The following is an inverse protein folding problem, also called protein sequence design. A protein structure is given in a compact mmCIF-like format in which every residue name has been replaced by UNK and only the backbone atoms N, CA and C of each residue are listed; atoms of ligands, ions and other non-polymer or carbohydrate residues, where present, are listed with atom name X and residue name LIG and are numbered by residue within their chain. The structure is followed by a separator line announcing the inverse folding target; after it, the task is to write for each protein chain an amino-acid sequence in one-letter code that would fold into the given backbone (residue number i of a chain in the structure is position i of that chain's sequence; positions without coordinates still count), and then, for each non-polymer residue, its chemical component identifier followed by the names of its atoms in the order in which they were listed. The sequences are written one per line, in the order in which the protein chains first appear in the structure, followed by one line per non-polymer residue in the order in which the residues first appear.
data_IF_800776690217
#
_entry.id   IF_800776690217
#
_cell.length_a   1.000
_cell.length_b   1.000
_cell.length_c   1.000
_cell.angle_alpha   90.00
_cell.angle_beta   90.00
_cell.angle_gamma   90.00
#
_symmetry.space_group_name_H-M   'P 1'
#
loop_
_entity.id
_entity.type
_entity.pdbx_description
1 polymer ?
#
# COMPACT_ATOMS: atom_id res chain seq x y z
N UNK A 1 14.13 -7.59 -4.84
CA UNK A 1 12.93 -8.15 -3.38
C UNK A 1 12.97 -9.92 -3.27
N UNK A 2 13.18 -10.42 -2.15
CA UNK A 2 13.15 -11.83 -2.24
C UNK A 2 11.60 -12.37 -2.05
N UNK A 3 11.53 -13.27 -2.94
CA UNK A 3 10.42 -14.08 -2.89
C UNK A 3 9.95 -15.19 -1.85
N UNK A 4 9.28 -14.59 -1.57
CA UNK A 4 8.47 -15.79 -0.13
C UNK A 4 8.02 -17.05 -0.88
N UNK A 5 7.81 -17.33 -2.35
CA UNK A 5 7.11 -18.68 -3.16
C UNK A 5 8.26 -20.06 -2.59
N UNK A 6 8.99 -19.55 -2.61
CA UNK A 6 9.94 -20.75 -2.46
C UNK A 6 10.33 -21.41 -0.61
N UNK A 7 9.43 -20.11 -0.28
CA UNK A 7 9.54 -20.36 1.40
C UNK A 7 8.10 -21.21 1.87
N UNK A 8 8.53 -22.50 2.39
CA UNK A 8 7.10 -23.26 3.31
C UNK A 8 6.91 -22.24 4.29
N UNK A 9 5.67 -20.92 3.33
CA UNK A 9 4.92 -20.76 4.68
C UNK A 9 3.51 -21.42 4.84
N UNK A 10 2.96 -20.45 5.95
CA UNK A 10 1.59 -21.22 6.50
C UNK A 10 0.40 -20.28 5.88
N UNK A 11 -0.16 -20.77 5.08
CA UNK A 11 -1.65 -19.48 4.15
C UNK A 11 -2.49 -20.39 4.02
N UNK A 12 -3.70 -19.84 4.01
CA UNK A 12 -4.83 -20.01 3.33
C UNK A 12 -4.80 -20.58 1.89
N UNK A 13 -5.58 -21.11 1.12
CA UNK A 13 -6.14 -20.94 -0.38
C UNK A 13 -7.59 -21.81 -0.17
N UNK A 14 -7.87 -21.51 -1.72
CA UNK A 14 -9.37 -21.48 -2.35
C UNK A 14 -9.50 -22.95 -1.72
N UNK A 15 -8.65 -24.08 -2.41
CA UNK A 15 -8.37 -25.52 -1.88
C UNK A 15 -8.62 -26.15 -0.62
N UNK A 16 -7.94 -24.81 0.15
CA UNK A 16 -7.29 -25.57 1.39
C UNK A 16 -7.89 -24.38 2.79
N UNK A 17 -9.39 -24.22 2.89
CA UNK A 17 -9.85 -23.37 3.61
C UNK A 17 -9.70 -23.04 5.28
N UNK A 18 -8.80 -24.29 5.81
CA UNK A 18 -8.25 -24.83 6.80
C UNK A 18 -6.73 -24.45 7.19
N UNK A 19 -6.57 -23.40 5.74
CA UNK A 19 -4.95 -22.99 6.06
C UNK A 19 -3.44 -24.35 5.75
N UNK A 20 -2.80 -24.47 5.53
CA UNK A 20 -1.78 -25.38 4.88
C UNK A 20 -0.42 -24.67 4.85
N UNK A 21 0.77 -25.60 5.21
CA UNK A 21 1.85 -25.37 4.61
C UNK A 21 2.23 -25.55 3.62
N UNK A 22 2.52 -24.76 2.14
CA UNK A 22 2.45 -25.12 1.02
C UNK A 22 3.29 -24.02 0.57
N UNK A 23 4.25 -24.30 -0.54
CA UNK A 23 4.22 -22.93 -1.79
C UNK A 23 3.43 -22.27 -2.25
N UNK A 24 3.29 -21.02 -1.69
CA UNK A 24 2.72 -20.33 -2.28
C UNK A 24 2.19 -19.77 -3.74
N UNK A 25 1.14 -20.16 -4.50
CA UNK A 25 0.44 -20.09 -5.20
C UNK A 25 -0.80 -19.20 -5.29
N UNK A 26 -0.58 -18.04 -4.29
CA UNK A 26 -1.84 -17.65 -3.82
C UNK A 26 -2.49 -16.47 -5.19
N UNK A 27 -1.15 -16.29 -5.91
CA UNK A 27 -1.27 -15.11 -6.88
C UNK A 27 -2.42 -15.62 -7.81
N UNK A 28 -2.56 -16.32 -8.15
CA UNK A 28 -3.36 -17.17 -9.37
C UNK A 28 -4.77 -17.19 -8.52
N UNK A 29 -5.06 -17.92 -7.34
CA UNK A 29 -6.22 -17.69 -6.71
C UNK A 29 -7.13 -16.83 -6.72
N UNK A 30 -8.49 -16.83 -6.57
CA UNK A 30 -9.66 -16.11 -6.49
C UNK A 30 -9.64 -15.33 -5.19
N UNK A 31 -9.03 -15.93 -4.22
CA UNK A 31 -8.71 -15.33 -2.39
C UNK A 31 -10.11 -16.00 -1.65
N UNK A 32 -9.79 -16.36 -0.62
CA UNK A 32 -10.52 -17.44 0.50
C UNK A 32 -11.47 -16.35 0.60
N UNK A 33 -13.18 -17.01 0.65
CA UNK A 33 -14.26 -16.10 0.79
C UNK A 33 -14.24 -15.74 2.64
N UNK A 34 -14.50 -14.74 2.80
CA UNK A 34 -14.53 -14.36 4.36
C UNK A 34 -16.12 -13.95 4.59
N UNK A 35 -16.88 -14.11 5.49
CA UNK A 35 -17.95 -14.00 5.71
C UNK A 35 -18.13 -12.70 6.51
N UNK A 36 -17.38 -12.42 7.67
CA UNK A 36 -17.73 -11.39 8.74
C UNK A 36 -16.11 -11.00 9.08
N UNK A 37 -16.09 -10.11 10.08
CA UNK A 37 -15.14 -9.59 10.30
C UNK A 37 -14.35 -10.69 11.29
N UNK A 38 -15.03 -11.11 12.31
CA UNK A 38 -14.83 -12.07 13.14
C UNK A 38 -14.16 -13.09 12.13
N UNK A 39 -14.48 -13.52 11.09
CA UNK A 39 -14.27 -14.81 10.54
C UNK A 39 -12.38 -14.62 10.02
N UNK A 40 -12.43 -12.77 9.49
CA UNK A 40 -11.24 -12.45 8.88
C UNK A 40 -10.48 -12.62 10.51
N UNK A 41 -10.37 -11.91 11.26
CA UNK A 41 -9.66 -12.05 12.47
C UNK A 41 -9.48 -13.36 13.00
N UNK A 42 -9.94 -14.10 13.10
CA UNK A 42 -9.84 -14.91 13.48
C UNK A 42 -8.62 -16.29 12.53
N UNK A 43 -8.79 -15.95 11.02
CA UNK A 43 -8.14 -16.09 9.58
C UNK A 43 -6.71 -15.30 10.13
N UNK A 44 -6.84 -14.58 10.38
CA UNK A 44 -5.33 -13.36 10.13
C UNK A 44 -4.52 -13.88 11.80
N UNK A 45 -5.74 -14.32 13.00
CA UNK A 45 -4.41 -14.77 14.27
C UNK A 45 -4.08 -16.02 13.96
N UNK A 46 -4.26 -16.98 13.37
CA UNK A 46 -3.78 -18.38 12.69
C UNK A 46 -2.92 -17.70 11.45
N UNK A 47 -2.84 -17.02 10.87
CA UNK A 47 -1.74 -16.79 9.67
C UNK A 47 -0.26 -16.15 11.17
N UNK A 48 -0.78 -15.57 12.03
CA UNK A 48 -0.11 -14.70 12.57
C UNK A 48 1.00 -15.60 13.75
N UNK A 49 0.17 -16.92 14.26
CA UNK A 49 0.71 -17.34 14.74
C UNK A 49 1.71 -18.52 14.01
N UNK A 50 1.14 -19.24 13.05
CA UNK A 50 1.97 -20.02 12.54
C UNK A 50 3.24 -19.08 11.43
N UNK A 51 3.24 -18.24 11.24
CA UNK A 51 4.22 -17.40 10.58
C UNK A 51 5.13 -16.40 12.21
N UNK A 52 5.54 -17.29 12.71
CA UNK A 52 6.24 -16.07 13.85
C UNK A 52 7.31 -15.29 13.25
N UNK A 53 7.72 -15.28 12.18
CA UNK A 53 9.13 -14.90 12.08
C UNK A 53 8.82 -13.87 11.02
N UNK A 54 7.59 -13.07 10.67
CA UNK A 54 7.15 -12.35 10.04
C UNK A 54 6.18 -11.25 10.86
N UNK A 55 6.28 -9.93 10.32
CA UNK A 55 5.53 -8.93 10.43
C UNK A 55 3.93 -9.34 9.44
N UNK A 56 3.12 -9.35 9.92
CA UNK A 56 2.22 -9.16 8.61
C UNK A 56 1.46 -7.73 8.75
N UNK A 57 1.51 -7.22 7.23
CA UNK A 57 0.88 -5.98 6.93
C UNK A 57 -0.43 -5.84 5.82
N UNK A 58 -1.23 -5.07 6.52
CA UNK A 58 -2.51 -5.73 5.24
C UNK A 58 -2.30 -4.44 4.50
N UNK A 59 -3.12 -4.45 3.51
CA UNK A 59 -3.63 -3.66 1.85
C UNK A 59 -5.46 -4.36 1.76
N UNK A 60 -5.98 -3.41 1.97
CA UNK A 60 -7.19 -3.40 1.41
C UNK A 60 -7.53 -2.80 -0.27
N UNK A 61 -8.10 -3.23 -1.25
CA UNK A 61 -8.67 -3.26 -2.40
C UNK A 61 -9.54 -3.50 -3.03
N UNK A 62 -10.54 -2.61 -3.42
CA UNK A 62 -11.69 -2.77 -4.11
C UNK A 62 -12.04 -4.13 -4.94
N UNK A 63 -10.69 -3.79 -5.45
CA UNK A 63 -10.69 -5.39 -6.75
C UNK A 63 -9.33 -6.21 -7.18
N UNK A 64 -9.19 -6.92 -7.61
CA UNK A 64 -8.02 -7.38 -7.78
C UNK A 64 -7.26 -7.14 -9.00
N UNK A 65 -6.43 -6.34 -8.84
CA UNK A 65 -5.92 -6.59 -10.14
C UNK A 65 -4.99 -7.61 -10.55
N UNK A 66 -5.21 -7.82 -12.14
CA UNK A 66 -4.43 -8.98 -12.33
C UNK A 66 -3.73 -8.51 -14.00
N UNK A 67 -2.50 -9.13 -13.81
CA UNK A 67 -1.76 -9.14 -15.25
C UNK A 67 -2.47 -9.76 -16.29
N UNK A 68 -2.64 -9.02 -17.36
CA UNK A 68 -3.16 -9.76 -18.68
C UNK A 68 -2.94 -10.78 -19.07
N UNK A 69 -1.43 -11.12 -18.95
CA UNK A 69 -1.36 -12.45 -19.80
C UNK A 69 -0.93 -13.51 -18.65
N UNK A 70 -0.38 -13.55 -17.45
CA UNK A 70 -0.27 -14.20 -16.30
C UNK A 70 -1.21 -14.26 -15.89
N UNK A 71 -2.62 -13.75 -15.62
CA UNK A 71 -3.87 -13.75 -14.83
C UNK A 71 -3.69 -13.98 -13.09
N UNK A 72 -2.12 -13.82 -12.56
CA UNK A 72 -1.14 -13.44 -12.10
C UNK A 72 -1.98 -12.17 -10.75
N UNK A 73 -2.46 -11.98 -9.99
CA UNK A 73 -3.24 -10.67 -8.75
C UNK A 73 -1.16 -10.06 -9.11
N UNK A 74 -1.22 -8.64 -9.26
CA UNK A 74 0.21 -7.75 -9.35
C UNK A 74 -0.64 -6.59 -7.93
N UNK A 75 0.38 -6.68 -7.52
CA UNK A 75 0.85 -5.50 -6.27
C UNK A 75 2.09 -4.44 -6.58
N UNK A 76 2.30 -3.95 -7.69
CA UNK A 76 2.77 -3.35 -7.99
C UNK A 76 2.36 -1.77 -7.55
N UNK A 77 3.38 -0.76 -7.11
CA UNK A 77 3.29 0.85 -6.84
C UNK A 77 2.91 1.69 -8.03
N UNK A 78 2.39 2.68 -7.41
CA UNK A 78 1.22 3.38 -8.36
C UNK A 78 2.09 3.97 -9.16
N UNK A 79 3.69 4.10 -9.14
CA UNK A 79 4.67 4.94 -10.56
C UNK A 79 4.90 3.63 -11.44
N UNK A 80 4.53 2.26 -11.48
CA UNK A 80 4.73 1.74 -11.87
C UNK A 80 3.30 0.70 -12.57
N UNK A 81 2.43 1.55 -12.04
CA UNK A 81 0.68 0.90 -12.78
C UNK A 81 0.77 1.57 -14.45
N UNK A 82 -0.07 1.14 -15.19
CA UNK A 82 -1.07 2.33 -16.31
C UNK A 82 0.22 1.73 -17.47
N UNK A 83 0.28 0.47 -17.45
CA UNK A 83 1.66 -0.30 -18.68
C UNK A 83 0.69 -0.81 -19.99
N UNK A 84 -0.44 -0.99 -19.45
CA UNK A 84 -1.58 -1.78 -20.67
C UNK A 84 -1.67 -1.13 -21.45
N UNK A 85 -0.95 -1.72 -22.63
CA UNK A 85 -1.10 -1.77 -24.09
C UNK A 85 -0.20 -0.01 -25.10
N UNK A 86 0.62 0.12 -24.15
CA UNK A 86 2.10 0.70 -24.33
C UNK A 86 2.63 0.18 -24.62
N UNK A 87 3.41 0.92 -25.65
CA UNK A 87 5.17 0.07 -26.25
C UNK A 87 6.01 0.62 -25.00
N UNK A 88 7.05 -0.36 -25.08
CA UNK A 88 8.15 0.06 -24.48
C UNK A 88 8.83 1.43 -24.10
N UNK A 89 8.65 2.18 -25.39
CA UNK A 89 9.07 3.78 -25.49
C UNK A 89 8.21 4.59 -24.55
N UNK A 90 7.25 4.56 -25.09
CA UNK A 90 6.08 5.21 -24.18
C UNK A 90 5.92 5.08 -22.68
N UNK A 91 5.97 3.79 -22.56
CA UNK A 91 6.25 3.03 -21.22
C UNK A 91 7.40 3.94 -20.69
N UNK A 92 8.65 3.71 -21.39
CA UNK A 92 9.57 4.40 -20.96
C UNK A 92 9.49 5.87 -20.58
N UNK A 93 9.20 6.84 -21.68
CA UNK A 93 8.59 7.74 -21.41
C UNK A 93 7.71 8.56 -20.41
N UNK A 94 7.00 7.80 -20.35
CA UNK A 94 5.61 8.01 -19.00
C UNK A 94 6.38 7.82 -17.60
N UNK A 95 6.85 6.68 -17.42
CA UNK A 95 7.66 6.70 -15.92
C UNK A 95 9.03 7.52 -16.01
N UNK A 96 9.89 7.99 -17.00
CA UNK A 96 10.72 9.00 -16.69
C UNK A 96 9.81 10.73 -16.54
N UNK A 97 8.81 10.69 -16.56
CA UNK A 97 7.99 12.16 -16.59
C UNK A 97 7.51 11.61 -15.32
N UNK A 98 7.05 10.43 -14.66
CA UNK A 98 6.69 10.50 -13.75
C UNK A 98 8.01 10.46 -12.47
N UNK A 99 8.91 9.77 -12.55
CA UNK A 99 10.19 10.54 -12.00
C UNK A 99 10.27 11.79 -12.00
N UNK A 100 10.41 12.41 -12.99
CA UNK A 100 10.52 14.28 -12.81
C UNK A 100 9.71 14.74 -12.25
N UNK A 101 8.35 14.30 -12.14
CA UNK A 101 7.21 14.82 -11.30
C UNK A 101 7.80 14.12 -9.74
N UNK A 102 8.21 13.42 -9.47
CA UNK A 102 8.90 13.18 -8.45
C UNK A 102 9.30 13.82 -7.64
N UNK A 103 10.62 14.03 -8.22
CA UNK A 103 11.71 14.70 -7.92
C UNK A 103 11.58 16.60 -7.46
N UNK A 104 10.26 16.93 -8.66
CA UNK A 104 9.92 18.04 -8.44
C UNK A 104 8.96 18.49 -6.97
N UNK A 105 8.40 17.26 -6.90
CA UNK A 105 7.42 17.33 -5.73
C UNK A 105 8.17 16.81 -4.39
N UNK A 106 9.13 16.53 -4.51
CA UNK A 106 10.52 16.43 -3.18
C UNK A 106 11.20 17.60 -3.00
N UNK A 107 11.51 18.43 -4.25
CA UNK A 107 12.31 19.56 -3.91
C UNK A 107 11.26 20.58 -3.44
N UNK A 108 9.82 20.37 -3.54
CA UNK A 108 8.57 21.47 -3.21
C UNK A 108 8.82 20.80 -1.74
N UNK A 109 8.42 19.76 -1.34
CA UNK A 109 8.58 19.48 -0.17
C UNK A 109 9.74 19.74 0.95
N UNK A 110 10.22 19.86 0.80
CA UNK A 110 11.68 20.10 1.48
C UNK A 110 11.35 21.64 1.71
N UNK A 111 10.95 22.03 0.49
CA UNK A 111 10.79 24.45 0.68
C UNK A 111 9.83 24.62 1.77
N UNK A 112 8.72 24.22 1.78
CA UNK A 112 7.05 24.41 1.65
C UNK A 112 7.02 23.68 3.15
N UNK A 113 8.39 23.00 3.92
CA UNK A 113 8.25 21.79 5.17
C UNK A 113 7.51 23.38 6.42
N UNK A 114 6.61 22.77 7.21
CA UNK A 114 6.38 23.92 7.82
C UNK A 114 7.09 24.16 8.71
N UNK A 115 7.61 25.44 9.07
CA UNK A 115 8.61 25.78 10.33
C UNK A 115 8.64 25.44 11.71
N UNK A 116 6.85 25.47 12.09
CA UNK A 116 6.73 24.76 13.51
C UNK A 116 7.18 23.84 13.57
N UNK A 117 7.21 22.31 12.08
CA UNK A 117 7.41 20.87 12.18
C UNK A 117 8.46 20.53 13.04
N UNK A 118 8.93 20.21 13.51
CA UNK A 118 9.84 19.03 13.69
C UNK A 118 10.03 18.04 12.75
N UNK A 119 11.69 17.61 12.29
CA UNK A 119 12.13 16.56 11.47
C UNK A 119 12.47 17.06 10.08
N UNK A 120 13.00 18.26 9.68
CA UNK A 120 13.12 18.93 8.29
C UNK A 120 14.19 18.42 7.54
N UNK A 121 15.19 17.97 9.02
CA UNK A 121 16.49 17.39 8.45
C UNK A 121 16.70 15.95 8.10
N UNK A 122 15.38 15.25 8.61
CA UNK A 122 15.10 14.04 8.56
C UNK A 122 14.85 13.81 6.79
N UNK A 123 13.50 14.56 6.67
CA UNK A 123 13.31 14.49 5.14
C UNK A 123 14.45 15.13 3.78
N UNK A 124 15.59 16.05 4.08
CA UNK A 124 16.28 16.50 3.65
C UNK A 124 17.16 15.51 3.80
N UNK A 125 17.71 14.27 4.55
CA UNK A 125 18.59 13.27 4.02
C UNK A 125 17.85 11.79 3.88
N UNK A 126 16.31 12.14 3.35
CA UNK A 126 15.69 10.32 3.20
C UNK A 126 14.74 10.99 1.72
N UNK A 127 14.93 10.24 0.90
CA UNK A 127 14.15 10.45 -0.07
C UNK A 127 13.02 9.59 -0.03
N UNK A 128 13.19 8.49 0.58
CA UNK A 128 11.97 7.37 0.59
C UNK A 128 11.27 8.07 1.87
N UNK A 129 11.72 8.89 2.80
CA UNK A 129 10.59 9.87 3.79
C UNK A 129 9.94 10.24 3.33
N UNK A 130 10.83 11.63 2.23
CA UNK A 130 9.81 12.36 1.28
C UNK A 130 8.58 11.73 0.44
N UNK A 131 9.01 10.54 -0.15
CA UNK A 131 7.92 9.89 -1.13
C UNK A 131 7.00 8.89 -0.06
N UNK A 132 7.22 8.61 1.31
CA UNK A 132 6.29 8.24 2.17
C UNK A 132 5.21 9.23 2.18
N UNK A 133 5.68 10.72 2.94
CA UNK A 133 4.50 11.80 3.18
C UNK A 133 4.01 11.84 1.84
N UNK A 134 4.71 11.66 0.37
CA UNK A 134 3.66 12.66 -0.91
C UNK A 134 2.61 11.54 -1.18
N UNK A 135 3.16 10.26 -0.97
CA UNK A 135 1.98 9.02 -1.40
C UNK A 135 0.97 8.90 -0.47
N UNK A 136 1.32 9.38 1.27
CA UNK A 136 0.12 9.18 2.12
C UNK A 136 -0.66 10.47 1.61
N UNK A 137 -0.28 11.30 1.40
CA UNK A 137 -1.22 12.31 0.98
C UNK A 137 -1.55 13.00 -0.81
N UNK A 138 -1.47 12.03 -1.01
CA UNK A 138 -2.13 11.64 -2.86
C UNK A 138 -1.37 12.73 -3.42
N UNK A 139 -0.27 13.04 -3.37
CA UNK A 139 0.62 14.37 -4.11
C UNK A 139 0.77 13.55 -5.17
N UNK A 140 1.67 12.67 -5.44
CA UNK A 140 2.18 12.04 -7.03
C UNK A 140 2.37 10.55 -6.93
N UNK A 141 2.77 9.98 -7.56
CA UNK A 141 2.95 8.52 -7.72
C UNK A 141 4.63 7.97 -7.54
N UNK A 142 4.72 7.23 -6.70
CA UNK A 142 5.70 6.80 -6.11
C UNK A 142 6.57 5.69 -5.93
N UNK A 143 7.90 4.82 -6.26
CA UNK A 143 8.08 3.51 -6.17
C UNK A 143 7.28 2.63 -4.58
N UNK A 144 6.74 3.03 -3.87
CA UNK A 144 6.41 2.37 -2.70
C UNK A 144 4.71 2.26 -2.67
N UNK A 145 4.23 1.39 -1.60
CA UNK A 145 3.38 0.67 -1.43
C UNK A 145 3.18 1.07 -0.05
N UNK A 146 1.43 1.39 -0.39
CA UNK A 146 1.20 1.86 1.04
C UNK A 146 0.42 0.54 1.65
N UNK A 147 0.68 0.39 3.19
CA UNK A 147 -0.19 -0.61 4.21
C UNK A 147 -0.56 -0.12 5.03
N UNK A 148 -1.41 -1.06 5.99
CA UNK A 148 -1.57 -0.79 7.36
C UNK A 148 -1.07 -1.89 8.17
N UNK A 149 -1.11 -2.01 9.51
CA UNK A 149 -1.05 -2.72 10.92
C UNK A 149 -2.09 -3.11 10.95
N UNK A 150 -3.51 -1.95 10.97
CA UNK A 150 -4.92 -2.78 11.43
C UNK A 150 -5.36 -3.16 10.44
N UNK A 151 -5.66 -4.51 10.74
CA UNK A 151 -6.91 -5.08 9.99
C UNK A 151 -8.04 -4.43 9.57
N UNK A 152 -8.78 -3.85 10.77
CA UNK A 152 -9.97 -2.82 10.30
C UNK A 152 -9.99 -2.10 9.31
N UNK A 153 -8.84 -1.16 9.30
CA UNK A 153 -8.49 0.25 9.00
C UNK A 153 -8.08 -0.54 7.18
N UNK A 154 -7.16 -1.81 6.94
CA UNK A 154 -7.49 -2.79 5.67
C UNK A 154 -8.80 -2.53 5.60
N UNK A 155 -9.72 -3.55 6.21
CA UNK A 155 -10.91 -3.94 5.50
C UNK A 155 -11.88 -2.57 5.14
N UNK A 156 -11.89 -1.65 5.92
CA UNK A 156 -12.59 -0.71 5.63
C UNK A 156 -12.37 0.14 4.59
N UNK A 157 -10.89 0.50 3.97
CA UNK A 157 -10.35 0.75 2.43
C UNK A 157 -10.73 -0.34 1.42
N UNK A 158 -11.05 -1.37 1.86
CA UNK A 158 -11.57 -2.40 0.97
C UNK A 158 -12.77 -1.94 0.20
N UNK A 159 -13.75 -1.84 1.75
CA UNK A 159 -15.04 -1.71 1.18
C UNK A 159 -15.24 -0.39 0.42
N UNK A 160 -14.54 0.78 0.49
CA UNK A 160 -15.17 1.66 -0.45
C UNK A 160 -14.91 1.63 -2.08
N UNK A 161 -16.35 1.87 -3.06
CA UNK A 161 -16.57 2.33 -4.04
C UNK A 161 -14.75 2.99 -4.60
N UNK A 162 -14.32 2.03 -5.32
CA UNK A 162 -13.23 3.42 -5.59
C UNK A 162 -11.89 3.55 -4.75
N UNK A 163 -11.62 2.45 -3.94
CA UNK A 163 -10.50 2.29 -2.96
C UNK A 163 -8.99 2.26 -3.90
N UNK A 164 -9.62 2.28 -5.07
CA UNK A 164 -8.02 1.77 -6.14
C UNK A 164 -7.25 3.56 -7.00
N UNK A 165 -7.75 4.61 -6.11
CA UNK A 165 -6.85 5.56 -6.48
C UNK A 165 -6.24 6.42 -7.52
N UNK A 166 -7.48 5.85 -8.64
CA UNK A 166 -7.02 6.48 -9.94
C UNK A 166 -8.18 7.01 -10.41
N UNK A 167 -8.51 8.06 -9.61
CA UNK A 167 -9.44 9.00 -10.02
C UNK A 167 -10.02 10.01 -8.54
N UNK A 168 -9.32 11.29 -9.09
CA UNK A 168 -9.45 12.18 -8.18
C UNK A 168 -10.82 13.15 -8.26
N UNK A 169 -11.74 13.56 -7.38
CA UNK A 169 -12.75 14.63 -7.21
C UNK A 169 -14.03 13.93 -7.59
N UNK A 170 -15.16 14.14 -6.21
CA UNK A 170 -16.18 14.44 -7.22
C UNK A 170 -17.13 12.61 -6.76
N UNK A 171 -17.14 12.11 -5.84
CA UNK A 171 -17.58 11.24 -5.26
C UNK A 171 -17.79 11.18 -3.86
N UNK A 172 -18.94 12.06 -3.15
CA UNK A 172 -19.73 12.03 -1.77
C UNK A 172 -20.39 10.80 -1.37
N UNK A 173 -20.09 10.10 -2.10
CA UNK A 173 -20.91 8.30 -2.27
C UNK A 173 -20.15 7.82 -1.14
N UNK A 174 -20.79 7.35 -0.04
CA UNK A 174 -20.34 6.24 1.34
C UNK A 174 -20.42 4.79 0.36
N UNK A 175 -20.91 4.61 -0.62
CA UNK A 175 -21.63 3.64 -1.73
C UNK A 175 -20.06 2.10 -1.35
N UNK A 176 -21.12 1.36 -1.07
CA UNK A 176 -19.55 0.33 -0.90
C UNK A 176 -19.58 -0.57 -1.98
N UNK A 177 -18.06 -0.78 -2.69
CA UNK A 177 -17.59 -2.19 -2.97
C UNK A 177 -18.56 -3.38 -3.19
N UNK A 178 -19.03 -3.85 -4.05
CA UNK A 178 -19.51 -4.84 -4.40
C UNK A 178 -18.64 -6.03 -4.03
N UNK A 179 -17.56 -6.22 -4.74
CA UNK A 179 -16.57 -6.87 -4.31
C UNK A 179 -15.26 -6.11 -3.30
N UNK A 180 -14.84 -6.89 -1.89
CA UNK A 180 -13.34 -5.91 -1.66
C UNK A 180 -12.23 -7.33 -1.40
N UNK A 181 -11.60 -7.02 -1.38
CA UNK A 181 -10.16 -7.75 -1.50
C UNK A 181 -9.60 -7.67 -0.28
N UNK A 182 -8.79 -8.20 0.95
CA UNK A 182 -7.91 -8.44 1.68
C UNK A 182 -6.18 -8.70 1.51
N UNK A 183 -5.69 -8.05 0.91
CA UNK A 183 -4.16 -8.58 0.66
C UNK A 183 -3.29 -8.52 1.97
N UNK A 184 -2.66 -9.67 2.30
CA UNK A 184 -1.62 -9.50 3.89
C UNK A 184 -0.79 -10.27 3.40
N UNK A 185 0.39 -9.04 3.59
CA UNK A 185 1.74 -9.28 3.32
C UNK A 185 2.80 -9.91 4.69
N UNK A 186 4.11 -10.78 4.16
CA UNK A 186 4.58 -10.43 5.16
C UNK A 186 6.00 -9.89 4.84
N UNK A 187 6.46 -9.02 6.06
CA UNK A 187 7.35 -7.73 5.68
C UNK A 187 8.53 -8.94 7.08
N UNK A 188 9.45 -8.56 6.79
CA UNK A 188 10.58 -8.17 7.79
C UNK A 188 10.26 -7.72 9.13
N UNK A 189 10.99 -8.31 10.28
CA UNK A 189 10.83 -7.70 11.92
C UNK A 189 11.31 -5.84 11.35
N UNK A 190 10.09 -5.10 11.96
CA UNK A 190 9.55 -3.97 11.88
C UNK A 190 10.81 -3.41 13.27
N UNK A 191 11.91 -2.20 13.19
CA UNK A 191 12.57 -1.55 14.04
C UNK A 191 12.29 -0.14 13.84
N UNK A 192 12.02 1.12 14.83
CA UNK A 192 12.08 2.60 14.42
C UNK A 192 11.28 2.99 13.41
N UNK A 193 11.31 4.16 13.10
CA UNK A 193 10.68 4.51 12.27
C UNK A 193 10.80 4.39 10.49
N UNK A 194 12.41 3.62 10.21
CA UNK A 194 12.53 3.18 8.77
C UNK A 194 13.54 2.12 9.15
N UNK A 195 13.24 0.74 8.72
CA UNK A 195 13.63 -0.37 8.92
C UNK A 195 14.19 -1.48 7.56
N UNK A 196 15.33 -1.33 7.24
CA UNK A 196 15.68 -1.75 6.39
C UNK A 196 16.09 -3.65 6.29
N UNK A 197 16.01 -4.22 5.53
CA UNK A 197 16.14 -5.96 5.51
C UNK A 197 16.80 -5.56 4.24
N UNK A 198 18.24 -6.13 3.78
CA UNK A 198 18.71 -6.17 2.84
C UNK A 198 19.25 -7.75 2.29
N UNK A 199 18.59 -8.50 3.28
CA UNK A 199 18.54 -9.88 2.99
C UNK A 199 17.18 -10.32 2.31
N UNK A 200 16.02 -9.31 2.53
CA UNK A 200 14.77 -9.61 2.04
C UNK A 200 14.87 -8.53 0.77
N UNK A 201 16.12 -7.78 0.24
CA UNK A 201 16.08 -6.25 -0.04
C UNK A 201 14.46 -5.17 -0.22
N UNK A 202 14.20 -5.02 1.31
CA UNK A 202 13.25 -4.16 1.44
C UNK A 202 13.31 -3.42 2.57
N UNK A 203 12.71 -2.36 2.72
CA UNK A 203 12.61 -1.17 3.47
C UNK A 203 10.72 -1.01 4.02
N UNK A 204 10.57 -0.91 5.14
CA UNK A 204 9.80 -0.46 5.41
C UNK A 204 9.82 1.08 6.33
N UNK A 205 8.38 1.63 6.08
CA UNK A 205 8.54 3.10 6.83
C UNK A 205 7.38 2.96 7.38
N UNK A 206 6.92 3.52 9.12
CA UNK A 206 6.21 3.61 10.00
C UNK A 206 5.95 4.77 9.65
N UNK A 207 4.86 5.38 9.20
CA UNK A 207 4.35 7.16 8.96
C UNK A 207 4.16 7.59 10.20
N UNK A 208 3.59 6.77 11.73
CA UNK A 208 3.42 7.42 12.86
C UNK A 208 4.91 7.85 13.30
N UNK A 209 5.75 7.62 12.81
CA UNK A 209 7.27 7.91 13.70
C UNK A 209 8.32 8.54 12.37
N UNK A 210 7.13 9.02 11.23
CA UNK A 210 7.70 9.77 9.84
C UNK A 210 7.46 11.15 10.38
N UNK A 211 6.05 11.14 10.29
CA UNK A 211 4.84 11.99 10.24
C UNK A 211 4.85 12.70 11.96
N UNK A 212 4.65 14.13 11.41
CA UNK A 212 4.47 14.79 13.19
C UNK A 212 3.15 14.65 13.92
N UNK A 213 2.97 14.59 15.24
CA UNK A 213 1.80 14.92 15.57
C UNK A 213 0.41 15.66 15.28
N UNK A 214 0.31 16.50 14.25
CA UNK A 214 -0.42 17.18 13.80
C UNK A 214 -0.57 16.72 12.55
N UNK A 215 -0.58 15.38 11.31
CA UNK A 215 -0.49 14.82 10.79
C UNK A 215 -1.43 13.58 11.02
N UNK A 216 -2.14 13.96 11.66
CA UNK A 216 -3.09 13.17 12.23
C UNK A 216 -3.54 11.62 11.12
N UNK A 217 -3.82 12.01 10.22
CA UNK A 217 -4.50 10.67 8.94
C UNK A 217 -3.45 9.82 8.98
N UNK A 218 -1.49 10.23 9.31
CA UNK A 218 -0.75 9.09 9.52
C UNK A 218 -0.72 8.66 10.73
N UNK A 219 -1.71 8.73 11.88
CA UNK A 219 -1.11 8.30 13.13
C UNK A 219 -2.59 7.19 13.24
N UNK A 220 -3.35 8.05 12.86
CA UNK A 220 -5.01 7.38 12.67
C UNK A 220 -4.90 5.92 11.94
N UNK A 221 -4.53 5.93 10.58
CA UNK A 221 -4.37 5.00 9.68
C UNK A 221 -3.29 3.98 10.42
N UNK A 222 -2.61 3.99 11.35
CA UNK A 222 -2.01 3.11 11.10
C UNK A 222 -0.94 2.71 10.16
N UNK A 223 -0.55 3.88 9.35
CA UNK A 223 -0.06 3.49 7.85
C UNK A 223 1.67 3.14 8.05
N UNK A 224 1.50 2.01 6.78
CA UNK A 224 2.77 2.04 6.92
C UNK A 224 3.28 2.18 5.23
N UNK A 225 4.31 2.30 4.92
CA UNK A 225 4.96 2.08 3.35
C UNK A 225 5.81 1.21 3.34
N UNK A 226 5.74 0.09 2.06
CA UNK A 226 7.09 -0.25 2.02
C UNK A 226 7.48 -0.32 0.86
N UNK A 227 8.93 -0.45 0.54
CA UNK A 227 9.65 0.27 -0.78
C UNK A 227 10.87 -1.10 -1.10
N UNK A 228 11.42 -1.32 -2.34
CA UNK A 228 12.91 -2.01 -2.27
C UNK A 228 13.84 -1.28 -1.71
N UNK A 229 14.66 -2.20 -1.25
CA UNK A 229 16.44 -1.45 -0.49
C UNK A 229 17.30 -2.65 -1.26
N UNK A 230 18.25 -1.47 -1.79
CA UNK A 230 18.40 -0.40 -2.01
C UNK A 230 17.19 0.54 -2.57
N UNK A 231 16.95 1.53 -2.38
CA UNK A 231 15.63 2.48 -2.91
C UNK A 231 15.79 2.75 -4.70
N UNK A 232 14.87 2.20 -5.77
CA UNK A 232 15.16 2.98 -6.73
C UNK A 232 15.04 4.28 -7.00
N UNK A 233 15.54 5.42 -7.20
CA UNK A 233 16.07 6.63 -6.81
C UNK A 233 15.48 7.29 -8.29
N UNK A 234 16.00 6.37 -9.40
CA UNK A 234 15.95 7.18 -10.69
C UNK A 234 15.75 6.47 -12.00
N UNK A 235 14.99 6.73 -12.76
CA UNK A 235 14.58 6.22 -13.74
C UNK A 235 15.20 5.07 -14.48
N UNK A 236 16.46 5.34 -14.82
CA UNK A 236 17.73 4.43 -15.17
C UNK A 236 17.97 3.42 -14.29
N UNK A 237 17.95 3.11 -13.24
CA UNK A 237 17.93 2.39 -12.26
C UNK A 237 17.03 1.09 -11.91
N UNK A 238 15.78 1.64 -12.62
CA UNK A 238 14.81 1.36 -12.84
C UNK A 238 14.78 0.06 -14.22
N UNK A 239 15.15 0.83 -15.51
CA UNK A 239 15.60 0.46 -16.67
C UNK A 239 15.76 -0.88 -16.37
N UNK A 240 17.32 -1.14 -15.65
CA UNK A 240 17.70 -2.63 -15.03
C UNK A 240 17.39 -3.40 -14.46
N UNK A 241 15.60 -3.39 -14.06
CA UNK A 241 15.24 -4.03 -13.33
C UNK A 241 13.65 -4.95 -13.99
N UNK A 242 13.46 -6.31 -14.14
CA UNK A 242 11.62 -6.20 -14.88
C UNK A 242 10.97 -6.00 -13.87
N UNK A 243 9.76 -5.88 -14.51
CA UNK A 243 8.72 -4.77 -13.69
C UNK A 243 8.47 -6.33 -12.69
N UNK A 244 8.31 -7.41 -12.98
CA UNK A 244 7.88 -8.58 -11.58
C UNK A 244 8.97 -8.27 -11.12
N UNK A 245 9.92 -8.09 -10.92
CA UNK A 245 11.18 -7.45 -9.80
C UNK A 245 10.63 -6.70 -8.98
N UNK A 246 9.49 -5.78 -9.29
CA UNK A 246 8.98 -4.68 -8.20
C UNK A 246 8.13 -5.32 -7.54
N UNK A 247 7.35 -6.40 -8.02
CA UNK A 247 6.01 -6.78 -7.90
C UNK A 247 5.82 -7.30 -6.26
N UNK A 248 4.74 -6.56 -5.15
CA UNK A 248 5.12 -6.76 -4.10
C UNK A 248 4.37 -7.85 -3.61
N UNK A 249 3.46 -8.53 -4.80
CA UNK A 249 3.27 -10.23 -4.76
C UNK A 249 3.90 -11.01 -4.63
N UNK A 250 4.96 -10.99 -4.41
CA UNK A 250 6.32 -11.81 -4.05
C UNK A 250 6.09 -11.98 -2.51
N UNK A 251 5.48 -10.91 -1.80
CA UNK A 251 5.46 -10.88 -0.32
C UNK A 251 4.18 -11.62 0.07
N UNK A 252 3.31 -11.50 -0.83
CA UNK A 252 1.79 -11.86 -0.23
C UNK A 252 1.73 -13.27 0.15
N UNK A 253 1.09 -13.74 1.12
CA UNK A 253 0.65 -14.79 1.75
C UNK A 253 -0.34 -15.33 2.63
N UNK A 254 -1.43 -14.41 2.25
CA UNK A 254 -2.96 -14.70 1.99
C UNK A 254 -3.54 -13.85 1.10
N UNK A 255 -4.73 -14.11 0.67
CA UNK A 255 -5.79 -13.77 -0.35
C UNK A 255 -7.44 -13.63 -0.24
N UNK A 256 -7.36 -12.59 0.64
CA UNK A 256 -9.24 -12.49 0.99
C UNK A 256 -10.46 -11.81 0.75
N UNK A 257 -11.27 -13.00 0.19
CA UNK A 257 -12.47 -12.13 -0.69
C UNK A 257 -13.53 -11.53 -0.20
N UNK A 258 -14.32 -10.49 0.10
CA UNK A 258 -15.33 -10.20 0.80
C UNK A 258 -16.64 -9.64 0.36
N UNK A 259 -18.02 -9.94 0.43
CA UNK A 259 -18.56 -8.68 -0.03
C UNK A 259 -19.15 -7.30 1.50
N UNK A 260 -18.61 -6.61 1.28
CA UNK A 260 -18.60 -5.08 2.33
C UNK A 260 -20.15 -4.95 3.11
N UNK A 261 -20.96 -5.20 1.88
CA UNK A 261 -22.48 -5.38 2.62
C UNK A 261 -22.98 -6.12 3.61
N UNK A 262 -23.17 -7.50 3.57
CA UNK A 262 -22.86 -8.93 4.06
C UNK A 262 -21.66 -8.57 5.13
N UNK A 263 -20.85 -8.59 4.85
CA UNK A 263 -19.71 -8.33 5.78
C UNK A 263 -19.66 -7.70 7.23
N UNK A 264 -20.15 -6.32 6.69
CA UNK A 264 -19.89 -5.75 8.03
C UNK A 264 -21.38 -5.75 9.13
N UNK A 265 -22.30 -5.86 8.22
CA UNK A 265 -23.97 -6.37 8.89
C UNK A 265 -24.48 -7.46 9.62
N UNK A 266 -22.83 -8.46 9.22
CA UNK A 266 -23.16 -9.71 10.22
C UNK A 266 -22.84 -9.51 11.44
N UNK A 267 -22.37 -8.70 12.57
CA UNK A 267 -22.15 -8.61 13.67
C UNK A 267 -21.94 -7.16 14.03
N UNK A 268 -22.57 -7.29 15.11
CA UNK A 268 -23.27 -5.33 15.52
C UNK A 268 -21.78 -4.99 16.86
N UNK A 269 -20.96 -5.86 16.62
CA UNK A 269 -19.79 -5.61 17.44
C UNK A 269 -18.68 -5.22 16.76
N UNK A 270 -18.52 -5.33 15.03
CA UNK A 270 -17.30 -4.96 14.42
C UNK A 270 -18.12 -3.75 13.21
N UNK A 271 -18.05 -2.66 13.60
CA UNK A 271 -18.44 -1.36 12.54
C UNK A 271 -17.18 -0.98 11.72
N UNK A 272 -17.12 -0.26 10.63
CA UNK A 272 -16.66 -0.19 9.53
C UNK A 272 -16.24 1.49 9.93
N UNK A 273 -15.07 1.76 9.61
CA UNK A 273 -14.43 3.05 9.42
C UNK A 273 -14.96 3.82 9.09
N UNK A 274 -15.71 5.12 9.36
CA UNK A 274 -16.12 6.24 8.62
C UNK A 274 -15.03 6.68 7.56
N UNK A 275 -15.51 6.86 6.28
CA UNK A 275 -14.23 7.88 5.68
C UNK A 275 -13.99 9.17 5.85
N UNK A 276 -14.39 10.26 7.00
CA UNK A 276 -13.72 10.80 7.50
C UNK A 276 -12.77 10.56 8.72
N UNK A 277 -13.10 9.68 9.13
CA UNK A 277 -12.13 8.80 10.09
C UNK A 277 -11.09 9.02 9.34
N UNK A 278 -11.18 7.72 8.36
CA UNK A 278 -9.98 7.50 7.66
C UNK A 278 -9.04 8.99 7.06
N UNK A 279 -9.94 9.32 6.43
CA UNK A 279 -9.03 11.04 5.87
C UNK A 279 -9.66 12.21 6.83
N UNK A 280 -8.64 12.30 8.33
CA UNK A 280 -8.78 13.55 8.74
C UNK A 280 -8.29 14.59 8.29
N UNK A 281 -8.70 15.00 7.24
CA UNK A 281 -8.02 16.48 6.38
C UNK A 281 -8.23 17.70 7.24
N UNK A 282 -9.25 18.22 7.47
CA UNK A 282 -9.48 19.44 7.71
C UNK A 282 -8.33 20.35 8.93
N UNK A 283 -7.56 19.60 9.64
CA UNK A 283 -6.90 20.16 10.88
C UNK A 283 -5.56 19.60 10.22
N UNK A 284 -5.53 19.17 9.38
CA UNK A 284 -4.20 18.55 9.45
C UNK A 284 -3.05 19.22 8.72
N UNK A 285 -2.06 20.10 9.08
CA UNK A 285 -0.90 20.76 8.53
C UNK A 285 -0.41 20.84 7.11
N UNK A 286 0.02 19.32 7.31
CA UNK A 286 0.64 18.30 5.88
C UNK A 286 -0.25 18.38 5.03
N UNK A 287 -1.44 18.23 5.21
CA UNK A 287 -2.36 18.07 4.44
C UNK A 287 -2.79 19.39 3.09
N UNK A 288 -2.54 20.39 4.15
CA UNK A 288 -2.57 21.51 3.43
C UNK A 288 -1.51 21.83 2.60
N UNK A 289 -0.24 21.51 3.15
CA UNK A 289 1.01 21.82 2.14
C UNK A 289 1.33 20.81 1.09
N UNK A 290 0.66 19.66 1.19
CA UNK A 290 1.05 18.71 0.16
C UNK A 290 -0.19 18.68 -1.03
N UNK A 291 -1.68 19.45 -0.70
CA UNK A 291 -2.21 19.93 -1.37
C UNK A 291 -1.75 21.48 -2.42
N UNK A 292 -0.78 21.97 -1.77
CA UNK A 292 -0.60 23.71 -2.04
C UNK A 292 0.50 22.78 -3.43
N UNK A 293 1.06 21.83 -2.91
CA UNK A 293 2.46 21.11 -3.60
C UNK A 293 1.96 20.26 -4.97
N UNK A 294 0.53 19.57 -4.69
CA UNK A 294 -0.08 18.99 -5.55
C UNK A 294 -0.41 19.80 -7.07
N UNK A 295 -1.00 21.06 -6.43
CA UNK A 295 -1.08 22.45 -7.53
C UNK A 295 0.09 23.07 -8.51
N UNK A 296 1.09 22.62 -7.74
CA UNK A 296 2.21 22.86 -8.21
C UNK A 296 2.51 22.19 -9.83
N UNK A 297 2.43 20.97 -9.61
CA UNK A 297 3.08 19.87 -10.22
C UNK A 297 2.13 19.60 -11.66
N UNK A 298 3.05 19.34 -12.95
CA UNK A 298 2.07 19.48 -14.43
C UNK A 298 1.31 18.01 -13.73
N UNK A 299 0.06 18.16 -14.37
CA UNK A 299 -1.04 17.08 -14.85
C UNK A 299 -0.47 16.04 -14.95
N UNK A 300 -0.57 14.80 -13.90
CA UNK A 300 0.12 13.79 -14.67
C UNK A 300 -0.82 13.15 -15.35
N UNK A 301 -0.55 12.46 -16.70
CA UNK A 301 -1.52 11.39 -17.37
C UNK A 301 -1.62 10.18 -16.58
#
# INVERSE_FOLDING_TARGET
MRTLHSDKVWSYFDAHPEGKKKECQLRKENGLVVTSYHDLACKIAALQFNNPNFVLLFRGQSSDRRHHHSRNTTIRPNIFRGDQGLDVDEWNKMLENRYKTLHLAEDLLIQKWPELEKGKFRIQRSAVIRWAILQHYEVCRTPLLDLTHSLRIAASFASLANASGETPEDLADESMAEDAFLMVHAIPQIGGGVSTCAYDEMQTLRLASICPPSAMRAHLQEGYLIGEYPELQTFRQKMNLDLDETDFGKRLIAKFKFKPSEFWDSEDTFARIPKPALYPNDDDSLYRTCCEIKSQLPETP
#
